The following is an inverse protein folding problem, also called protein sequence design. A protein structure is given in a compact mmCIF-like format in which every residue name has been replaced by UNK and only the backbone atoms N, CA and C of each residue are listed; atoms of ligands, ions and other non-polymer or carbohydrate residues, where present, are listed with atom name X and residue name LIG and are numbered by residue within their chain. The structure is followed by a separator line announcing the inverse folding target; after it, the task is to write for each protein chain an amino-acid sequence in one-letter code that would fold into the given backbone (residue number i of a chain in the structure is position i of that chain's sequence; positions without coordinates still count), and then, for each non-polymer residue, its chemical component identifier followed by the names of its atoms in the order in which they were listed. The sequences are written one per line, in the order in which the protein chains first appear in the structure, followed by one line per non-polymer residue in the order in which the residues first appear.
data_IF_030537716308
#
_entry.id   IF_030537716308
#
_cell.length_a   1.000
_cell.length_b   1.000
_cell.length_c   1.000
_cell.angle_alpha   90.00
_cell.angle_beta   90.00
_cell.angle_gamma   90.00
#
_symmetry.space_group_name_H-M   'P 1'
#
loop_
_entity.id
_entity.type
_entity.pdbx_description
1 polymer ?
#
# COMPACT_ATOMS: atom_id res chain seq x y z
N UNK A 1 -17.43 -48.80 -37.71
CA UNK A 1 -17.94 -47.72 -37.26
C UNK A 1 -17.35 -46.76 -36.16
N UNK A 2 -16.59 -46.24 -36.42
CA UNK A 2 -15.37 -45.59 -35.97
C UNK A 2 -15.18 -44.14 -35.40
N UNK A 3 -15.81 -43.86 -34.11
CA UNK A 3 -16.14 -42.60 -33.31
C UNK A 3 -14.89 -41.58 -33.44
N UNK A 4 -14.43 -40.44 -33.82
CA UNK A 4 -13.57 -39.80 -33.44
C UNK A 4 -13.66 -39.47 -31.77
N UNK A 5 -11.95 -39.34 -31.46
CA UNK A 5 -11.89 -38.73 -30.18
C UNK A 5 -11.55 -36.87 -30.46
N UNK A 6 -12.40 -36.33 -29.69
CA UNK A 6 -11.99 -35.12 -29.69
C UNK A 6 -10.99 -35.12 -28.11
N UNK A 7 -10.33 -34.37 -29.25
CA UNK A 7 -8.60 -33.79 -28.04
C UNK A 7 -9.41 -32.54 -27.57
N UNK A 8 -9.21 -31.78 -26.43
CA UNK A 8 -9.36 -30.91 -25.45
C UNK A 8 -8.46 -29.88 -26.82
N UNK A 9 -9.32 -28.66 -26.72
CA UNK A 9 -8.14 -27.60 -27.05
C UNK A 9 -7.56 -26.96 -26.24
N UNK A 10 -6.58 -26.82 -26.53
CA UNK A 10 -5.21 -26.28 -26.08
C UNK A 10 -5.76 -24.83 -26.34
N UNK A 11 -6.06 -23.92 -25.59
CA UNK A 11 -6.16 -22.61 -25.21
C UNK A 11 -4.52 -22.37 -25.34
N UNK A 12 -4.06 -21.69 -26.48
CA UNK A 12 -2.82 -20.80 -26.95
C UNK A 12 -2.93 -20.00 -25.73
N UNK A 13 -3.26 -19.43 -24.59
CA UNK A 13 -2.93 -17.87 -23.95
C UNK A 13 -1.88 -17.08 -25.32
N UNK A 14 -2.40 -16.54 -25.62
CA UNK A 14 -1.56 -15.37 -26.68
C UNK A 14 -0.53 -14.68 -25.74
N UNK A 15 0.73 -14.72 -26.01
CA UNK A 15 1.32 -13.71 -25.14
C UNK A 15 1.64 -12.25 -25.90
N UNK A 16 0.49 -11.83 -26.12
CA UNK A 16 0.18 -11.25 -27.25
C UNK A 16 0.31 -10.20 -26.16
N UNK A 17 1.54 -9.19 -25.88
CA UNK A 17 1.84 -7.54 -25.92
C UNK A 17 1.30 -6.39 -24.03
N UNK A 18 1.49 -6.97 -23.04
CA UNK A 18 1.83 -6.54 -21.90
C UNK A 18 2.61 -5.39 -22.19
N UNK A 19 3.41 -5.28 -23.15
CA UNK A 19 4.43 -4.12 -23.70
C UNK A 19 3.65 -2.83 -23.80
N UNK A 20 2.56 -3.27 -24.84
CA UNK A 20 2.02 -1.48 -25.47
C UNK A 20 1.27 -0.81 -24.26
N UNK A 21 0.89 -1.57 -23.59
CA UNK A 21 -0.41 -0.63 -22.52
C UNK A 21 0.02 -0.20 -20.92
N UNK A 22 1.67 -0.11 -21.28
CA UNK A 22 2.51 0.79 -19.59
C UNK A 22 3.25 2.24 -20.19
N UNK A 23 2.69 2.58 -21.59
CA UNK A 23 3.39 4.11 -21.86
C UNK A 23 2.93 5.38 -21.09
N UNK A 24 1.84 4.79 -20.19
CA UNK A 24 1.53 6.07 -19.44
C UNK A 24 1.29 5.78 -18.00
N UNK A 25 1.78 4.72 -17.42
CA UNK A 25 2.33 4.15 -16.07
C UNK A 25 2.88 5.19 -14.92
N UNK A 26 2.55 5.22 -14.37
CA UNK A 26 3.21 6.00 -12.95
C UNK A 26 3.87 5.03 -12.15
N UNK A 27 5.02 5.19 -12.30
CA UNK A 27 5.79 4.37 -10.88
C UNK A 27 5.41 4.95 -9.51
N UNK A 28 5.15 4.22 -8.72
CA UNK A 28 4.59 5.37 -7.25
C UNK A 28 5.89 5.10 -6.61
N UNK A 29 6.35 6.40 -6.27
CA UNK A 29 7.70 6.58 -5.94
C UNK A 29 6.89 6.85 -4.04
N UNK A 30 7.92 6.69 -3.61
CA UNK A 30 7.16 6.48 -1.82
C UNK A 30 8.52 6.44 -0.71
N UNK A 31 8.83 7.30 -0.12
CA UNK A 31 10.47 7.18 0.88
C UNK A 31 10.24 5.79 1.55
N UNK A 32 11.13 5.17 1.26
CA UNK A 32 11.29 3.63 2.29
C UNK A 32 11.24 4.38 3.93
N UNK A 33 10.75 3.30 4.98
CA UNK A 33 10.98 3.22 6.17
C UNK A 33 12.33 3.19 6.64
N UNK A 34 12.60 1.76 5.77
CA UNK A 34 13.81 1.32 5.53
C UNK A 34 14.44 0.20 4.68
N UNK A 35 15.27 0.44 4.08
CA UNK A 35 15.68 -0.71 2.45
C UNK A 35 15.50 -1.81 2.56
N UNK A 36 14.93 -1.86 3.14
CA UNK A 36 14.63 -4.02 3.21
C UNK A 36 13.08 -4.06 3.85
N UNK A 37 12.44 -5.42 3.17
CA UNK A 37 11.32 -6.09 4.03
C UNK A 37 11.61 -5.90 5.39
N UNK A 38 10.56 -5.63 6.07
CA UNK A 38 10.35 -5.46 7.94
C UNK A 38 8.48 -6.14 7.99
N UNK A 39 8.68 -6.96 9.02
CA UNK A 39 7.61 -6.76 10.17
C UNK A 39 7.57 -5.97 11.09
N UNK A 40 6.71 -4.99 10.93
CA UNK A 40 6.50 -3.76 11.93
C UNK A 40 5.89 -4.56 13.64
N UNK A 41 6.17 -3.88 14.46
CA UNK A 41 6.14 -4.93 15.78
C UNK A 41 4.84 -3.94 16.96
N UNK A 42 6.08 -2.55 16.86
CA UNK A 42 5.69 -1.79 17.46
C UNK A 42 5.80 -0.39 17.23
N UNK A 43 4.46 0.60 17.57
CA UNK A 43 4.93 2.20 17.16
C UNK A 43 4.76 3.19 18.31
N UNK A 44 5.66 3.53 18.52
CA UNK A 44 5.69 4.44 20.15
C UNK A 44 6.53 5.76 20.33
N UNK A 45 6.39 6.37 20.95
CA UNK A 45 6.95 7.93 21.07
C UNK A 45 7.96 7.94 21.76
N UNK A 46 9.77 8.35 21.57
CA UNK A 46 10.40 8.75 22.26
C UNK A 46 10.90 10.04 22.98
N UNK A 47 11.61 9.96 23.72
CA UNK A 47 11.64 11.60 24.20
C UNK A 47 10.92 12.51 24.71
N UNK A 48 11.09 13.42 25.26
CA UNK A 48 10.26 14.91 25.43
C UNK A 48 9.61 15.29 24.17
N UNK A 49 10.11 15.17 22.97
CA UNK A 49 9.70 16.14 21.96
C UNK A 49 8.48 14.43 21.07
N UNK A 50 8.70 14.01 21.90
CA UNK A 50 7.51 12.98 21.34
C UNK A 50 7.93 12.35 19.98
N UNK A 51 9.13 11.73 20.02
CA UNK A 51 9.34 11.24 18.31
C UNK A 51 9.12 9.87 17.83
N UNK A 52 8.14 9.89 16.84
CA UNK A 52 8.03 8.79 16.65
C UNK A 52 9.01 7.62 16.05
N UNK A 53 9.26 6.48 16.69
CA UNK A 53 9.62 5.41 16.36
C UNK A 53 9.26 4.38 15.74
N UNK A 54 9.61 3.76 14.93
CA UNK A 54 8.52 2.31 14.30
C UNK A 54 9.48 1.12 15.01
N UNK A 55 9.45 0.21 15.78
CA UNK A 55 9.70 -1.39 15.94
C UNK A 55 9.60 -2.09 15.00
N UNK A 56 11.03 -3.18 14.56
CA UNK A 56 10.09 -3.78 13.53
C UNK A 56 11.05 -5.40 13.52
N UNK A 57 10.97 -6.25 12.78
CA UNK A 57 11.85 -6.87 12.17
C UNK A 57 12.26 -7.32 11.19
N UNK A 58 13.70 -7.61 10.84
CA UNK A 58 13.83 -8.17 9.65
C UNK A 58 14.96 -9.62 9.52
N UNK A 59 15.28 -10.55 8.62
CA UNK A 59 16.09 -11.44 8.63
C UNK A 59 17.03 -11.67 9.71
N UNK A 60 18.06 -10.62 9.58
CA UNK A 60 18.65 -10.23 10.34
C UNK A 60 18.58 -9.79 12.13
N UNK A 61 17.49 -9.24 12.16
CA UNK A 61 16.95 -9.68 13.83
C UNK A 61 16.21 -7.63 13.80
N UNK A 62 15.99 -7.76 15.11
CA UNK A 62 15.12 -6.46 15.83
C UNK A 62 15.56 -5.11 15.83
N UNK A 63 15.04 -4.47 14.72
CA UNK A 63 15.54 -2.78 14.78
C UNK A 63 14.70 -1.88 14.82
N UNK A 64 15.30 -0.49 14.93
CA UNK A 64 14.17 0.97 15.23
C UNK A 64 14.54 1.56 14.10
N UNK A 65 13.62 2.54 13.41
CA UNK A 65 13.65 4.17 12.87
C UNK A 65 13.34 4.85 13.51
N UNK A 66 13.61 5.64 13.31
CA UNK A 66 12.81 7.27 14.13
C UNK A 66 12.64 7.94 12.41
N UNK A 67 11.10 8.55 12.62
CA UNK A 67 10.76 9.65 11.92
C UNK A 67 10.32 10.47 12.24
N UNK A 68 10.83 11.64 11.39
CA UNK A 68 9.93 13.49 11.37
C UNK A 68 8.60 13.09 11.74
N UNK A 69 8.09 14.45 12.77
CA UNK A 69 6.87 14.40 12.83
C UNK A 69 6.26 14.50 11.22
N UNK A 70 6.64 14.86 10.22
CA UNK A 70 6.22 15.69 9.16
C UNK A 70 6.25 14.41 8.00
N UNK A 71 7.26 13.45 8.32
CA UNK A 71 7.18 12.55 7.63
C UNK A 71 6.15 11.18 7.81
N UNK A 72 6.42 11.37 9.61
CA UNK A 72 4.64 10.84 10.26
C UNK A 72 3.65 10.96 10.09
N UNK A 73 3.45 12.22 9.42
CA UNK A 73 1.91 12.55 9.19
C UNK A 73 1.48 12.41 7.96
N UNK A 74 2.36 12.67 6.71
CA UNK A 74 2.73 12.00 5.19
C UNK A 74 2.19 10.97 5.13
N UNK A 75 2.55 9.57 5.79
CA UNK A 75 2.78 8.69 5.67
C UNK A 75 1.06 8.25 6.25
N UNK A 76 0.20 8.73 7.79
CA UNK A 76 -0.97 8.36 8.09
C UNK A 76 -1.65 9.46 7.04
N UNK A 77 -1.23 10.34 6.60
CA UNK A 77 -2.47 11.39 5.35
C UNK A 77 -2.53 10.20 4.42
N UNK A 78 -1.26 9.40 3.92
CA UNK A 78 -1.82 8.54 2.68
C UNK A 78 -2.89 7.32 3.74
N UNK A 79 -2.47 7.02 4.27
CA UNK A 79 -3.96 5.85 5.17
C UNK A 79 -5.41 6.45 4.97
N UNK A 80 -5.11 7.67 5.85
CA UNK A 80 -6.64 8.11 5.42
C UNK A 80 -7.33 8.62 4.55
N UNK A 81 -6.33 8.82 3.35
CA UNK A 81 -6.93 9.18 1.75
C UNK A 81 -7.30 8.21 0.92
N UNK A 82 -6.60 6.54 1.24
CA UNK A 82 -7.00 5.49 1.00
C UNK A 82 -8.57 5.41 1.55
N UNK A 83 -8.31 5.25 3.11
CA UNK A 83 -10.31 4.90 3.87
C UNK A 83 -11.01 5.84 3.38
N UNK A 84 -11.09 7.31 3.25
CA UNK A 84 -11.41 8.42 3.50
C UNK A 84 -11.78 9.08 1.52
N UNK A 85 -13.12 9.08 1.02
CA UNK A 85 -13.39 10.19 -0.30
C UNK A 85 -12.80 11.97 -0.11
N UNK A 86 -12.92 11.79 1.60
CA UNK A 86 -12.23 13.81 2.17
C UNK A 86 -11.97 13.05 3.03
N UNK A 87 -10.83 12.94 2.99
CA UNK A 87 -10.15 12.40 4.95
C UNK A 87 -9.86 13.84 5.17
N UNK A 88 -9.37 15.36 4.97
CA UNK A 88 -9.01 16.24 5.37
C UNK A 88 -7.47 16.34 5.63
N UNK A 89 -6.85 17.46 6.58
CA UNK A 89 -5.54 17.25 6.60
C UNK A 89 -5.30 17.23 7.75
N UNK A 90 -4.47 16.29 8.22
CA UNK A 90 -4.38 15.76 9.39
C UNK A 90 -3.64 17.17 10.51
N UNK A 91 -3.84 17.35 11.31
CA UNK A 91 -3.85 18.56 12.47
C UNK A 91 -2.98 17.98 13.63
N UNK A 92 -3.22 16.76 14.38
CA UNK A 92 -2.58 16.21 15.15
C UNK A 92 -2.47 14.67 15.28
N UNK A 93 -1.68 14.37 15.80
CA UNK A 93 -1.67 13.01 15.97
C UNK A 93 -1.44 12.49 17.42
N UNK A 94 -1.88 11.13 18.01
CA UNK A 94 -1.45 10.48 19.50
C UNK A 94 -1.38 9.11 19.31
N UNK A 95 -0.54 8.38 20.22
CA UNK A 95 -0.26 6.94 20.32
C UNK A 95 -1.09 6.98 21.49
N UNK A 96 -1.97 5.92 21.76
CA UNK A 96 -2.53 5.47 22.64
C UNK A 96 -2.10 4.48 23.05
N UNK A 97 -2.95 3.50 24.19
CA UNK A 97 -2.90 2.31 24.50
C UNK A 97 -3.68 1.13 23.36
N UNK A 98 -4.40 1.59 22.64
CA UNK A 98 -5.20 0.35 21.73
C UNK A 98 -4.56 0.83 20.10
N UNK A 99 -4.16 1.96 20.01
CA UNK A 99 -3.81 2.38 18.48
C UNK A 99 -3.48 3.65 18.52
N UNK A 100 -3.66 4.63 16.94
CA UNK A 100 -3.49 5.54 17.04
C UNK A 100 -4.37 6.46 16.57
N UNK A 101 -4.47 7.42 17.68
CA UNK A 101 -6.00 8.52 17.02
C UNK A 101 -5.74 9.52 16.23
N UNK A 102 -5.41 10.29 15.25
CA UNK A 102 -5.08 11.16 13.86
C UNK A 102 -6.28 12.30 14.31
N UNK A 103 -6.42 13.51 14.32
CA UNK A 103 -7.33 15.12 14.46
C UNK A 103 -7.24 15.26 13.36
N UNK A 104 -8.23 15.39 12.26
CA UNK A 104 -8.43 16.37 11.19
C UNK A 104 -8.95 17.58 11.13
N UNK A 105 -9.32 18.43 10.32
CA UNK A 105 -10.53 19.28 10.41
C UNK A 105 -11.72 18.87 9.53
N UNK A 106 -11.70 17.68 9.24
CA UNK A 106 -13.00 16.90 9.32
C UNK A 106 -13.82 15.85 10.88
N UNK A 107 -12.55 15.97 11.33
CA UNK A 107 -12.90 14.97 12.28
C UNK A 107 -11.83 13.97 13.33
N UNK A 108 -12.11 13.58 14.57
CA UNK A 108 -11.27 12.37 14.43
C UNK A 108 -11.52 11.44 14.44
N UNK A 109 -10.04 10.39 14.09
CA UNK A 109 -9.98 9.34 13.45
C UNK A 109 -9.33 8.11 14.16
N UNK A 110 -9.68 7.20 14.33
CA UNK A 110 -9.00 6.02 15.18
C UNK A 110 -8.83 4.46 14.37
N UNK A 111 -7.13 4.33 14.72
CA UNK A 111 -6.58 3.00 13.67
C UNK A 111 -6.00 2.13 14.91
N UNK A 112 -6.24 1.18 15.10
CA UNK A 112 -5.44 -0.09 15.92
C UNK A 112 -4.65 -0.42 15.34
N UNK A 113 -3.57 -1.18 16.52
CA UNK A 113 -1.88 -1.38 16.36
C UNK A 113 -1.95 -2.43 15.42
N UNK A 114 -2.93 -3.47 15.00
CA UNK A 114 -2.72 -4.38 14.45
C UNK A 114 -3.04 -3.92 12.64
N UNK A 115 -3.69 -3.30 12.73
CA UNK A 115 -3.70 -2.39 11.45
C UNK A 115 -2.98 -1.51 11.22
N UNK A 116 -2.15 -0.83 12.03
CA UNK A 116 -1.49 0.24 12.00
C UNK A 116 -0.17 -0.24 11.74
N UNK A 117 0.45 -1.38 12.30
CA UNK A 117 1.64 -2.15 12.30
C UNK A 117 1.77 -2.64 10.63
N UNK A 118 0.16 -3.66 10.20
CA UNK A 118 0.38 -3.97 9.18
C UNK A 118 0.32 -3.05 7.45
N UNK A 119 -0.54 -1.68 8.18
CA UNK A 119 -0.14 -0.67 6.87
C UNK A 119 1.21 -0.14 6.66
N UNK A 120 2.07 0.18 7.64
CA UNK A 120 3.46 0.48 7.82
C UNK A 120 4.11 -0.79 6.83
N UNK A 121 4.05 -1.75 7.31
CA UNK A 121 4.82 -2.96 6.76
C UNK A 121 4.27 -2.97 5.27
N UNK A 122 2.61 -2.73 4.74
CA UNK A 122 2.84 -2.89 3.38
C UNK A 122 3.05 -1.49 2.54
N UNK A 123 3.31 -0.14 3.20
CA UNK A 123 3.76 1.30 3.24
C UNK A 123 4.97 1.08 2.20
N UNK A 124 6.25 0.21 3.60
CA UNK A 124 7.44 0.04 3.24
C UNK A 124 7.74 -0.79 1.96
N UNK A 125 6.97 -2.00 1.95
CA UNK A 125 6.84 -2.83 0.61
C UNK A 125 6.86 -2.46 -0.31
N UNK A 126 5.65 -1.14 -0.70
CA UNK A 126 5.31 -0.43 -1.75
C UNK A 126 6.54 0.38 -2.28
N UNK A 127 7.92 0.79 -1.55
CA UNK A 127 8.80 1.78 -1.63
C UNK A 127 10.20 1.04 -1.67
N UNK A 128 10.76 -0.02 -1.77
CA UNK A 128 11.49 -1.69 -2.05
C UNK A 128 11.05 -2.40 -3.16
N UNK A 129 9.76 -2.48 -3.47
CA UNK A 129 8.92 -3.24 -4.70
C UNK A 129 8.06 -2.36 -5.49
N UNK A 130 8.59 -1.66 -6.18
CA UNK A 130 8.17 -0.59 -7.01
C UNK A 130 7.03 -1.30 -8.05
N UNK A 131 6.19 -0.28 -8.22
CA UNK A 131 4.96 -0.70 -8.99
C UNK A 131 4.22 0.27 -9.98
N UNK A 132 3.77 -0.28 -10.81
CA UNK A 132 3.80 1.03 -12.11
C UNK A 132 1.89 1.03 -11.64
N UNK A 133 1.39 2.07 -12.05
CA UNK A 133 0.01 2.14 -12.13
C UNK A 133 -0.21 2.91 -13.06
N UNK A 134 -1.59 2.52 -14.08
CA UNK A 134 -2.07 3.10 -14.38
C UNK A 134 -4.01 3.11 -14.54
N UNK A 135 -3.80 4.49 -14.33
CA UNK A 135 -5.56 5.16 -14.02
C UNK A 135 -6.32 4.41 -15.19
N UNK A 136 -7.77 4.48 -15.05
CA UNK A 136 -8.54 4.27 -15.99
C UNK A 136 -10.22 4.61 -15.26
N UNK A 137 -11.00 4.56 -16.32
CA UNK A 137 -12.45 4.96 -16.09
C UNK A 137 -12.79 3.90 -14.56
N UNK A 138 -12.72 2.65 -14.82
CA UNK A 138 -13.37 2.05 -13.24
C UNK A 138 -12.25 1.80 -12.41
N UNK A 139 -10.86 2.95 -12.11
CA UNK A 139 -10.27 3.15 -11.14
C UNK A 139 -8.77 3.03 -11.57
N UNK A 140 -8.00 1.67 -11.35
CA UNK A 140 -6.08 1.63 -11.69
C UNK A 140 -6.03 0.31 -11.52
N UNK A 141 -5.14 0.26 -13.01
CA UNK A 141 -4.54 -1.18 -13.09
C UNK A 141 -3.11 -0.91 -12.33
N UNK A 142 -2.49 -1.85 -11.33
CA UNK A 142 -1.29 -2.02 -10.73
C UNK A 142 -0.71 -3.25 -11.45
N UNK A 143 0.52 -2.98 -11.70
CA UNK A 143 1.40 -3.69 -12.29
C UNK A 143 2.79 -3.56 -11.64
N UNK A 144 3.32 -5.79 -10.67
CA UNK A 144 4.06 -5.63 -10.51
C UNK A 144 4.98 -6.49 -10.94
N UNK A 145 6.46 -5.46 -11.38
CA UNK A 145 7.46 -5.81 -12.45
C UNK A 145 8.11 -6.98 -11.87
N UNK A 146 8.48 -7.33 -10.13
CA UNK A 146 8.73 -8.05 -9.98
C UNK A 146 8.27 -9.51 -9.91
N UNK A 147 6.94 -9.79 -9.74
CA UNK A 147 6.36 -11.03 -9.71
C UNK A 147 5.78 -11.46 -10.67
N UNK A 148 5.80 -9.92 -12.02
CA UNK A 148 4.94 -10.30 -13.37
C UNK A 148 3.23 -10.40 -12.65
N UNK A 149 2.85 -9.74 -11.73
CA UNK A 149 1.38 -9.88 -11.84
C UNK A 149 0.58 -8.78 -11.78
N UNK A 150 -0.81 -8.51 -12.37
CA UNK A 150 -1.26 -7.56 -12.78
C UNK A 150 -2.83 -7.59 -11.31
N UNK A 151 -2.67 -6.59 -10.92
CA UNK A 151 -4.16 -6.17 -10.08
C UNK A 151 -4.86 -4.75 -10.39
N UNK A 152 -5.75 -5.43 -10.41
CA UNK A 152 -7.17 -3.82 -10.47
C UNK A 152 -7.83 -3.69 -9.08
N UNK A 153 -7.82 -2.36 -8.96
CA UNK A 153 -8.04 -1.22 -7.79
C UNK A 153 -8.98 -0.55 -7.99
N UNK A 154 -10.15 -0.58 -7.18
CA UNK A 154 -11.49 0.16 -7.97
C UNK A 154 -11.89 0.79 -6.19
N UNK A 155 -13.02 1.28 -6.05
CA UNK A 155 -13.77 1.74 -5.32
C UNK A 155 -14.37 0.47 -3.74
N UNK A 156 -14.51 -1.04 -4.53
CA UNK A 156 -15.06 -1.52 -3.76
C UNK A 156 -13.33 -2.73 -3.28
N UNK A 157 -12.45 -2.43 -3.67
CA UNK A 157 -11.36 -2.94 -3.35
C UNK A 157 -10.21 -3.06 -4.40
N UNK A 158 -9.28 -4.28 -4.12
CA UNK A 158 -8.16 -5.03 -4.87
C UNK A 158 -8.17 -6.11 -5.33
N UNK A 159 -8.48 -6.63 -6.16
CA UNK A 159 -8.42 -7.98 -6.59
C UNK A 159 -7.33 -9.00 -6.90
N UNK A 160 -5.95 -8.05 -5.66
CA UNK A 160 -4.81 -9.21 -5.36
C UNK A 160 -5.49 -10.46 -4.14
N UNK A 161 -4.67 -11.06 -4.08
CA UNK A 161 -4.66 -12.32 -3.22
C UNK A 161 -5.10 -12.22 -1.62
N UNK A 162 -4.58 -10.70 -0.76
CA UNK A 162 -4.65 -10.56 -0.08
C UNK A 162 -6.08 -10.28 1.08
N UNK A 163 -6.59 -11.60 0.80
CA UNK A 163 -8.13 -11.38 0.96
C UNK A 163 -8.07 -10.73 2.41
N UNK A 164 -7.40 -10.59 3.42
CA UNK A 164 -7.66 -9.75 4.83
C UNK A 164 -7.84 -8.29 4.81
N UNK A 165 -6.87 -7.59 3.64
CA UNK A 165 -7.04 -6.34 3.52
C UNK A 165 -6.90 -5.65 2.36
N UNK A 166 -7.22 -6.19 1.17
CA UNK A 166 -7.93 -6.38 -0.40
C UNK A 166 -9.20 -5.00 -0.33
N UNK A 167 -9.65 -4.88 0.52
CA UNK A 167 -10.79 -4.16 0.82
C UNK A 167 -11.08 -3.36 1.81
N UNK A 168 -9.34 -2.86 2.00
CA UNK A 168 -8.37 -2.08 3.44
C UNK A 168 -7.78 -1.15 2.95
N UNK A 169 -6.46 -1.98 2.66
CA UNK A 169 -5.32 -1.53 2.56
C UNK A 169 -3.74 -2.08 2.24
N UNK A 170 -4.60 -2.86 1.15
CA UNK A 170 -3.38 -3.46 0.60
C UNK A 170 -2.39 -2.64 -0.30
N UNK A 171 -0.95 -3.44 -0.76
CA UNK A 171 0.41 -2.49 -1.14
C UNK A 171 -0.29 -1.77 -2.49
N UNK A 172 -1.32 -2.20 -3.15
CA UNK A 172 -1.75 -1.50 -4.35
C UNK A 172 -2.64 -0.69 -4.39
N UNK A 173 -3.22 -0.44 -3.01
CA UNK A 173 -4.41 0.80 -2.47
C UNK A 173 -3.33 1.54 -2.64
N UNK A 174 -2.31 1.47 -1.82
CA UNK A 174 -1.03 2.34 -1.11
C UNK A 174 -0.70 3.15 -2.50
N UNK A 175 -0.40 2.15 -3.51
CA UNK A 175 0.71 2.35 -4.51
C UNK A 175 -0.11 3.65 -5.36
N UNK A 176 -1.58 2.92 -5.58
CA UNK A 176 -2.35 3.84 -6.43
C UNK A 176 -2.44 5.41 -5.60
N UNK A 177 -2.65 5.15 -4.71
CA UNK A 177 -2.94 6.91 -4.00
C UNK A 177 -1.36 7.62 -3.34
N UNK A 178 -0.71 6.89 -3.43
CA UNK A 178 0.83 7.88 -3.39
C UNK A 178 0.74 8.99 -5.78
N UNK A 179 0.71 7.83 -6.40
CA UNK A 179 0.68 7.83 -7.98
C UNK A 179 -0.64 9.19 -8.09
N UNK A 180 -1.61 9.27 -7.08
CA UNK A 180 -3.08 10.13 -7.33
C UNK A 180 -2.57 11.48 -6.67
N UNK A 181 -1.30 11.84 -5.58
CA UNK A 181 -0.94 12.49 -5.11
C UNK A 181 0.16 14.01 -5.81
N UNK A 182 0.47 12.88 -6.59
CA UNK A 182 1.93 13.25 -6.90
C UNK A 182 1.09 14.05 -8.02
N UNK A 183 1.53 15.86 -8.27
CA UNK A 183 0.72 16.35 -9.44
C UNK A 183 2.00 15.65 -10.74
N UNK A 184 1.24 15.59 -12.03
CA UNK A 184 1.98 15.85 -13.65
C UNK A 184 2.24 16.81 -13.53
#
# INVERSE_FOLDING_TARGET
MTSPLIAPAVQKSSGASVNHSLETALTAEIQALVPTHIRVERIQTVGVGQIPQIIYKTPKGRCATLLSKAHFSKIWQCWLDIRLLKSGKIKAWEIKASGLQFTTNQGKFWLSFPEATAFLSRYNRVAIEPLSVKFNDQGAVVWNPIHQTLSQVNKTGCSCADSRYRNTICKHQIAVQVCRIKPV
#
